data_IF_961891482540
#
_entry.id   IF_961891482540
#
_cell.length_a   1.000
_cell.length_b   1.000
_cell.length_c   1.000
_cell.angle_alpha   90.00
_cell.angle_beta   90.00
_cell.angle_gamma   90.00
#
_symmetry.space_group_name_H-M   'P 1'
#
loop_
_entity.id
_entity.type
_entity.pdbx_description
1 polymer ?
#
# COMPACT_ATOMS: atom_id res chain seq x y z
N UNK A 1 27.89 20.67 -22.09
CA UNK A 1 26.98 21.61 -21.22
C UNK A 1 25.76 20.73 -21.23
N UNK A 2 25.01 20.22 -20.09
CA UNK A 2 23.69 19.65 -20.33
C UNK A 2 22.79 20.63 -20.13
N UNK A 3 22.43 21.39 -20.83
CA UNK A 3 20.99 22.31 -20.70
C UNK A 3 20.16 21.71 -20.37
N UNK A 4 19.47 21.18 -19.46
CA UNK A 4 18.43 20.27 -18.61
C UNK A 4 17.45 21.04 -19.03
N UNK A 5 16.74 21.23 -20.20
CA UNK A 5 15.75 22.06 -20.85
C UNK A 5 14.23 21.70 -19.59
N UNK A 6 13.96 22.30 -18.59
CA UNK A 6 12.67 22.48 -18.04
C UNK A 6 12.09 23.52 -18.41
N UNK A 7 12.36 23.55 -19.75
CA UNK A 7 11.15 24.86 -20.62
C UNK A 7 10.07 24.29 -20.36
N UNK A 8 8.85 25.00 -20.12
CA UNK A 8 7.77 24.75 -19.80
C UNK A 8 7.21 24.14 -18.28
N UNK A 9 7.83 24.01 -17.44
CA UNK A 9 7.45 23.38 -15.69
C UNK A 9 6.49 24.05 -15.26
N UNK A 10 5.23 24.16 -14.94
CA UNK A 10 4.79 24.49 -14.21
C UNK A 10 5.92 24.99 -13.09
N UNK A 11 5.47 26.51 -12.16
CA UNK A 11 6.32 27.37 -11.47
C UNK A 11 6.85 26.25 -10.07
N UNK A 12 5.83 25.37 -10.15
CA UNK A 12 6.63 24.19 -8.85
C UNK A 12 7.43 23.69 -9.15
N UNK A 13 8.02 23.22 -10.19
CA UNK A 13 9.26 22.25 -10.11
C UNK A 13 8.83 20.84 -10.69
N UNK A 14 7.32 20.51 -10.94
CA UNK A 14 6.35 19.50 -11.50
C UNK A 14 6.52 19.69 -12.97
N UNK A 15 6.70 18.39 -13.58
CA UNK A 15 6.18 18.34 -15.56
C UNK A 15 4.85 18.69 -15.56
N UNK A 16 4.87 19.40 -16.71
CA UNK A 16 3.50 19.75 -17.30
C UNK A 16 2.20 18.49 -16.68
N UNK A 17 0.91 18.97 -16.42
CA UNK A 17 0.07 17.52 -16.24
C UNK A 17 0.52 17.22 -14.95
N UNK A 18 1.36 17.21 -14.40
CA UNK A 18 1.81 16.40 -13.04
C UNK A 18 1.93 17.27 -11.77
N UNK A 19 1.37 18.36 -11.64
CA UNK A 19 1.46 19.12 -10.62
C UNK A 19 1.38 17.86 -8.74
N UNK A 20 1.99 18.24 -7.95
CA UNK A 20 2.06 18.30 -6.65
C UNK A 20 0.20 17.88 -6.65
N UNK A 21 -0.98 17.73 -6.80
CA UNK A 21 -2.20 17.57 -6.69
C UNK A 21 -2.70 16.56 -7.50
N UNK A 22 -1.97 16.03 -8.49
CA UNK A 22 -2.15 14.95 -9.32
C UNK A 22 -2.09 13.75 -8.50
N UNK A 23 -3.16 13.32 -8.58
CA UNK A 23 -3.29 11.85 -8.37
C UNK A 23 -2.60 10.34 -8.72
N UNK A 24 -1.83 10.85 -9.98
CA UNK A 24 -0.97 9.90 -10.83
C UNK A 24 0.22 10.09 -9.59
N UNK A 25 0.68 11.80 -9.11
CA UNK A 25 1.73 11.36 -8.39
C UNK A 25 1.28 11.80 -7.02
N UNK A 26 0.75 11.84 -6.16
CA UNK A 26 0.09 11.58 -4.88
C UNK A 26 0.37 9.97 -4.37
N UNK A 27 -0.56 9.59 -5.46
CA UNK A 27 -0.65 7.65 -4.57
C UNK A 27 0.76 7.02 -4.93
N UNK A 28 1.75 7.45 -5.94
CA UNK A 28 3.08 6.76 -5.78
C UNK A 28 3.80 7.06 -4.88
N UNK A 29 3.79 8.03 -4.77
CA UNK A 29 4.77 8.96 -3.63
C UNK A 29 3.96 8.81 -2.11
N UNK A 30 2.90 8.11 -1.75
CA UNK A 30 2.75 7.66 -0.68
C UNK A 30 2.48 6.29 -0.15
N UNK A 31 2.66 5.63 -1.44
CA UNK A 31 3.19 4.35 -1.06
C UNK A 31 4.35 3.76 -1.39
N UNK A 32 5.21 4.78 -1.74
CA UNK A 32 6.94 4.49 -1.76
C UNK A 32 6.91 5.29 -0.41
N UNK A 33 6.63 6.17 0.18
CA UNK A 33 7.14 6.72 1.36
C UNK A 33 6.83 5.39 2.61
N UNK A 34 5.08 4.81 2.01
CA UNK A 34 4.99 4.17 3.55
C UNK A 34 5.69 2.80 3.28
N UNK A 35 5.88 2.09 2.21
CA UNK A 35 6.60 1.00 2.24
C UNK A 35 7.94 0.82 1.89
N UNK A 36 8.53 2.15 2.49
CA UNK A 36 10.05 2.50 1.57
C UNK A 36 10.32 2.16 0.35
N UNK A 37 9.79 1.78 -0.76
CA UNK A 37 10.26 1.21 -2.13
C UNK A 37 10.68 2.57 -2.75
N UNK A 38 11.33 2.09 -3.80
CA UNK A 38 11.73 3.27 -4.56
C UNK A 38 10.52 3.23 -5.49
N UNK A 39 9.90 4.88 -5.36
CA UNK A 39 9.07 5.63 -6.25
C UNK A 39 8.76 4.79 -7.58
N UNK A 40 10.16 5.03 -8.62
CA UNK A 40 10.28 4.24 -10.06
C UNK A 40 9.48 2.69 -9.88
N UNK A 41 9.70 2.44 -8.55
CA UNK A 41 9.16 0.57 -8.71
C UNK A 41 8.02 0.59 -7.49
N UNK A 42 6.87 1.60 -8.21
CA UNK A 42 5.51 1.55 -7.17
C UNK A 42 4.42 1.73 -8.20
N UNK A 43 3.87 0.37 -8.39
CA UNK A 43 2.91 1.16 -9.35
C UNK A 43 1.92 2.24 -9.39
N UNK A 44 1.69 2.66 -10.61
CA UNK A 44 1.40 3.84 -10.77
C UNK A 44 -0.40 3.82 -10.52
N UNK A 45 -1.00 2.29 -10.57
CA UNK A 45 -2.42 2.07 -10.42
C UNK A 45 -2.91 2.44 -8.81
N UNK A 46 -4.05 2.35 -8.91
CA UNK A 46 -4.71 2.20 -7.38
C UNK A 46 -4.59 1.10 -7.10
N UNK A 47 -4.66 0.45 -7.90
CA UNK A 47 -4.66 -1.27 -7.08
C UNK A 47 -3.09 -1.87 -6.50
N UNK A 48 -2.62 -2.64 -5.73
CA UNK A 48 -0.90 -3.02 -5.25
C UNK A 48 -1.21 -4.11 -6.24
N UNK A 49 -0.27 -4.61 -7.39
CA UNK A 49 0.46 -5.64 -8.26
C UNK A 49 0.10 -6.96 -7.14
N UNK A 50 0.82 -6.65 -5.86
CA UNK A 50 0.91 -7.32 -4.60
C UNK A 50 -0.36 -7.41 -3.73
N UNK A 51 -0.67 -8.23 -3.41
CA UNK A 51 -1.51 -8.07 -2.04
C UNK A 51 -1.05 -8.32 -0.96
N UNK A 52 -1.50 -7.36 0.09
CA UNK A 52 -0.37 -7.49 1.69
C UNK A 52 -1.74 -8.47 2.13
N UNK A 53 -0.40 -9.89 2.47
CA UNK A 53 -0.54 -10.88 3.09
C UNK A 53 -1.52 -10.95 4.36
N UNK A 54 -2.98 -11.29 5.10
CA UNK A 54 -3.67 -11.76 5.99
C UNK A 54 -2.85 -12.71 6.70
N UNK A 55 -2.55 -12.65 8.22
CA UNK A 55 -2.02 -14.55 8.58
C UNK A 55 -2.15 -14.45 10.06
N UNK A 56 -2.65 -15.66 10.38
CA UNK A 56 -2.15 -16.33 11.92
C UNK A 56 -1.58 -17.01 11.82
N UNK A 57 -0.60 -16.84 12.78
CA UNK A 57 0.48 -18.20 13.09
C UNK A 57 -0.08 -18.72 14.30
N UNK A 58 -0.07 -19.83 14.84
CA UNK A 58 0.06 -20.54 15.81
C UNK A 58 1.07 -21.28 16.29
N UNK A 59 1.89 -20.98 16.93
CA UNK A 59 3.04 -22.15 17.51
C UNK A 59 3.13 -22.87 18.68
N UNK A 60 3.11 -23.84 18.59
CA UNK A 60 3.08 -25.64 20.00
C UNK A 60 4.34 -25.40 20.19
N UNK A 61 5.24 -24.99 19.09
CA UNK A 61 6.56 -25.98 19.22
C UNK A 61 7.47 -26.48 20.88
N UNK A 62 6.79 -25.09 21.43
CA UNK A 62 7.29 -25.48 23.12
C UNK A 62 7.02 -26.65 23.57
N UNK A 63 6.23 -26.81 23.18
CA UNK A 63 5.73 -28.50 24.01
C UNK A 63 6.52 -29.64 24.16
N UNK A 64 7.13 -29.63 22.91
CA UNK A 64 8.55 -30.31 22.47
C UNK A 64 9.67 -30.78 23.78
N UNK A 65 9.85 -29.31 23.98
CA UNK A 65 11.24 -28.99 25.16
C UNK A 65 10.31 -30.13 26.48
N UNK A 66 11.41 -30.43 27.19
CA UNK A 66 11.06 -31.07 28.67
C UNK A 66 10.63 -30.35 29.80
N UNK A 67 11.04 -29.08 29.40
CA UNK A 67 10.59 -28.20 30.84
C UNK A 67 9.03 -28.15 30.77
N UNK A 68 8.84 -27.70 29.08
CA UNK A 68 7.19 -26.96 29.00
C UNK A 68 6.20 -28.33 29.27
N UNK A 69 6.67 -29.63 28.64
CA UNK A 69 5.94 -30.83 28.55
C UNK A 69 5.58 -31.40 30.20
N UNK A 70 7.03 -30.85 31.27
CA UNK A 70 6.66 -31.29 32.75
C UNK A 70 5.66 -30.27 33.21
N UNK A 71 5.45 -28.68 32.97
CA UNK A 71 4.79 -27.82 33.86
C UNK A 71 3.36 -27.87 33.33
N UNK A 72 3.10 -27.91 32.05
CA UNK A 72 2.52 -27.42 30.93
C UNK A 72 1.54 -28.71 30.61
N UNK A 73 0.24 -28.72 30.26
CA UNK A 73 -0.99 -29.96 29.84
C UNK A 73 -0.76 -29.02 28.33
N UNK A 74 -0.78 -27.88 27.93
CA UNK A 74 -1.01 -27.30 27.01
C UNK A 74 -0.28 -26.07 27.24
N UNK A 75 0.35 -25.54 25.76
CA UNK A 75 1.15 -24.34 25.65
C UNK A 75 1.14 -23.65 24.21
N UNK A 76 0.63 -22.23 24.09
CA UNK A 76 1.05 -22.47 22.41
C UNK A 76 0.81 -20.53 21.91
N UNK A 77 1.46 -20.00 21.62
CA UNK A 77 1.45 -18.70 21.16
C UNK A 77 1.08 -18.91 19.83
N UNK A 78 -0.19 -17.17 19.46
CA UNK A 78 -0.97 -17.00 18.57
C UNK A 78 -0.46 -15.39 18.23
N UNK A 79 0.00 -15.19 16.76
CA UNK A 79 0.46 -14.19 16.43
C UNK A 79 -0.45 -13.93 15.00
N UNK A 80 -1.38 -13.20 15.11
CA UNK A 80 -1.96 -12.19 14.02
C UNK A 80 -1.67 -11.25 13.34
N UNK A 81 -1.94 -10.85 11.77
CA UNK A 81 -2.09 -9.52 11.31
C UNK A 81 -2.58 -9.70 10.00
N UNK A 82 -3.59 -8.28 10.11
CA UNK A 82 -4.28 -8.00 9.55
C UNK A 82 -4.13 -6.52 8.53
N UNK A 83 -4.06 -6.65 7.34
CA UNK A 83 -4.09 -5.23 6.31
C UNK A 83 -5.42 -5.26 5.58
N UNK A 84 -6.08 -4.39 5.22
CA UNK A 84 -6.88 -3.63 4.82
C UNK A 84 -6.66 -2.46 4.10
N UNK A 85 -6.65 -2.82 2.46
CA UNK A 85 -6.50 -1.33 1.67
C UNK A 85 -7.79 -1.37 0.96
N UNK A 86 -8.27 -0.09 0.93
CA UNK A 86 -9.95 0.02 0.65
C UNK A 86 -9.85 1.79 -0.11
N UNK A 87 -10.33 1.49 -1.56
CA UNK A 87 -10.65 2.62 -2.12
C UNK A 87 -12.07 2.71 -1.78
N UNK A 88 -12.35 4.05 -2.14
CA UNK A 88 -13.51 4.75 -2.00
C UNK A 88 -14.16 5.64 -2.82
N UNK A 89 -15.22 5.47 -3.62
CA UNK A 89 -15.73 6.50 -4.44
C UNK A 89 -14.81 6.22 -5.88
N UNK A 90 -14.67 5.39 -5.71
CA UNK A 90 -13.99 4.85 -7.40
C UNK A 90 -14.94 5.19 -8.40
N UNK A 91 -14.71 6.00 -9.47
CA UNK A 91 -15.45 6.32 -10.43
C UNK A 91 -14.53 6.43 -11.81
N UNK A 92 -15.00 6.25 -13.17
CA UNK A 92 -14.53 6.70 -14.33
C UNK A 92 -14.42 8.03 -14.87
N UNK A 93 -13.24 8.78 -15.01
CA UNK A 93 -13.47 10.17 -15.39
C UNK A 93 -14.47 10.02 -16.76
N UNK A 94 -15.53 10.79 -16.59
CA UNK A 94 -16.10 10.56 -18.07
C UNK A 94 -14.83 11.88 -19.13
N UNK A 95 -14.53 12.92 -18.84
CA UNK A 95 -13.81 13.77 -19.40
C UNK A 95 -12.49 13.34 -19.60
N UNK A 96 -12.09 12.21 -19.55
CA UNK A 96 -10.56 11.61 -19.59
C UNK A 96 -10.73 11.49 -21.50
N UNK A 97 -9.53 11.52 -21.56
CA UNK A 97 -9.45 11.33 -23.41
C UNK A 97 -8.21 10.58 -22.94
N UNK A 98 -8.08 9.82 -23.43
CA UNK A 98 -6.61 8.91 -24.00
C UNK A 98 -5.75 9.61 -25.36
N UNK A 99 -4.73 10.07 -25.07
CA UNK A 99 -3.98 10.18 -25.81
C UNK A 99 -3.82 9.38 -27.52
N UNK A 100 -2.95 10.16 -28.11
CA UNK A 100 -2.89 9.22 -29.38
C UNK A 100 -1.83 8.37 -29.36
N UNK A 101 -2.48 7.02 -28.95
CA UNK A 101 -1.50 5.65 -29.09
C UNK A 101 -0.70 5.64 -29.54
N UNK A 102 -0.67 6.02 -31.15
CA UNK A 102 0.48 6.02 -32.21
C UNK A 102 1.84 7.12 -31.92
N UNK A 103 1.26 8.45 -30.97
CA UNK A 103 2.80 8.85 -30.80
C UNK A 103 3.63 8.92 -29.45
N UNK A 104 2.78 8.30 -28.23
CA UNK A 104 3.53 7.53 -27.43
C UNK A 104 2.64 7.28 -26.37
N UNK A 105 2.66 6.27 -25.58
CA UNK A 105 1.69 5.95 -24.77
C UNK A 105 1.75 6.79 -23.79
N UNK A 106 2.47 7.76 -23.55
CA UNK A 106 2.73 8.88 -22.21
C UNK A 106 1.91 10.56 -23.35
N UNK A 107 1.62 10.45 -24.35
CA UNK A 107 1.07 11.57 -24.82
C UNK A 107 -0.74 11.35 -24.55
N UNK A 108 -0.54 12.32 -23.21
CA UNK A 108 -2.06 12.90 -22.75
C UNK A 108 -2.12 13.81 -23.79
N UNK A 109 -3.54 14.25 -24.00
CA UNK A 109 -3.95 15.68 -24.92
C UNK A 109 -3.59 16.82 -23.58
N UNK A 110 -2.54 17.80 -24.48
CA UNK A 110 -2.32 18.67 -23.17
C UNK A 110 -3.35 19.66 -23.31
N UNK A 111 -4.38 19.74 -24.29
CA UNK A 111 -5.73 20.46 -24.22
C UNK A 111 -6.57 19.99 -23.14
N UNK A 112 -6.07 18.96 -22.60
CA UNK A 112 -7.37 18.67 -21.67
C UNK A 112 -6.71 18.66 -20.11
N UNK A 113 -6.62 19.26 -19.38
CA UNK A 113 -5.82 20.17 -18.08
C UNK A 113 -7.05 19.85 -17.24
N UNK A 114 -6.66 19.82 -16.03
CA UNK A 114 -8.11 20.25 -15.58
C UNK A 114 -7.98 21.64 -14.66
N UNK A 115 -8.33 22.16 -13.47
CA UNK A 115 -8.45 23.65 -12.98
C UNK A 115 -7.10 23.87 -12.32
N UNK A 116 -6.01 22.93 -12.07
CA UNK A 116 -4.78 23.18 -11.27
C UNK A 116 -3.69 22.41 -12.01
N UNK A 117 -3.90 22.51 -13.72
CA UNK A 117 -2.90 22.51 -14.62
C UNK A 117 -2.32 20.80 -14.47
N UNK A 118 -3.28 20.14 -14.18
CA UNK A 118 -2.69 18.56 -14.30
C UNK A 118 -3.65 17.99 -15.53
N UNK A 119 -2.97 16.74 -16.37
CA UNK A 119 -3.76 15.99 -16.75
C UNK A 119 -4.55 15.16 -15.96
N UNK A 120 -6.16 15.25 -16.76
CA UNK A 120 -7.20 13.88 -16.23
C UNK A 120 -6.75 12.47 -15.87
N UNK A 121 -6.71 11.86 -14.71
CA UNK A 121 -6.60 10.86 -14.67
C UNK A 121 -8.09 9.56 -15.32
N UNK A 122 -7.88 8.41 -16.16
CA UNK A 122 -9.38 8.08 -16.01
C UNK A 122 -9.93 7.31 -15.33
N UNK A 123 -9.34 7.03 -14.07
CA UNK A 123 -10.41 6.88 -12.76
C UNK A 123 -9.69 7.67 -11.62
N UNK A 124 -10.67 8.40 -11.06
CA UNK A 124 -11.15 9.04 -9.93
C UNK A 124 -11.40 8.42 -8.73
N UNK A 125 -10.80 8.49 -7.60
CA UNK A 125 -11.16 8.39 -6.29
C UNK A 125 -10.92 9.31 -5.13
N UNK A 126 -11.70 9.32 -4.44
CA UNK A 126 -11.33 10.56 -3.48
C UNK A 126 -10.84 10.26 -2.11
N UNK A 127 -11.23 8.88 -1.74
CA UNK A 127 -10.12 8.40 -0.63
C UNK A 127 -9.76 7.08 -0.71
N UNK A 128 -8.32 6.96 -0.41
CA UNK A 128 -7.48 5.67 -0.15
C UNK A 128 -6.97 5.48 1.54
N UNK A 129 -7.78 4.39 1.67
CA UNK A 129 -7.23 3.78 3.31
C UNK A 129 -6.18 2.80 3.22
N UNK A 130 -5.38 2.52 4.21
CA UNK A 130 -4.61 1.39 4.34
C UNK A 130 -4.50 1.63 6.12
N UNK A 131 -5.38 -0.01 6.36
CA UNK A 131 -5.37 -0.31 7.80
C UNK A 131 -4.84 -1.89 8.00
N UNK A 132 -3.30 -1.72 8.78
CA UNK A 132 -2.32 -2.56 8.82
C UNK A 132 -2.65 -2.63 10.96
N UNK A 133 -2.78 -4.20 11.26
CA UNK A 133 -3.17 -4.11 12.50
C UNK A 133 -2.49 -5.51 12.96
N UNK A 134 -2.42 -5.53 14.21
CA UNK A 134 -1.55 -6.81 14.57
C UNK A 134 -2.28 -7.26 15.47
N UNK A 135 -3.62 -8.29 15.47
CA UNK A 135 -4.30 -8.97 15.99
C UNK A 135 -4.83 -10.46 15.99
N UNK A 136 -4.23 -11.29 17.34
CA UNK A 136 -3.22 -10.22 18.22
C UNK A 136 -1.97 -9.81 17.98
N UNK A 137 -1.45 -9.13 18.80
CA UNK A 137 0.02 -8.95 18.54
C UNK A 137 0.61 -10.53 19.27
N UNK A 138 0.25 -10.94 20.42
CA UNK A 138 0.44 -12.04 20.99
C UNK A 138 -0.84 -12.42 21.95
N UNK A 139 -0.92 -13.97 21.68
CA UNK A 139 -1.67 -14.95 22.39
C UNK A 139 -1.15 -15.65 23.13
N UNK A 140 -1.05 -15.63 24.22
CA UNK A 140 -0.52 -16.68 25.30
C UNK A 140 -1.79 -17.84 25.32
N UNK A 141 -2.17 -18.80 25.18
CA UNK A 141 -2.87 -20.18 25.73
C UNK A 141 -2.33 -21.05 26.46
N UNK A 142 -2.34 -21.08 27.66
CA UNK A 142 -1.48 -22.20 28.78
C UNK A 142 -2.56 -22.85 29.23
N UNK A 143 -2.08 -23.83 29.90
CA UNK A 143 -2.87 -24.70 31.03
C UNK A 143 -1.60 -25.40 31.86
N UNK A 144 -1.58 -25.23 32.93
CA UNK A 144 -0.74 -25.67 34.07
C UNK A 144 -1.25 -26.84 34.45
N UNK A 145 -0.03 -27.98 34.61
CA UNK A 145 -0.16 -29.41 35.35
C UNK A 145 -0.71 -28.99 36.69
N UNK A 146 -1.62 -29.79 37.20
CA UNK A 146 -1.54 -29.34 39.05
C UNK A 146 -0.52 -29.59 39.33
N UNK A 147 0.28 -29.91 40.13
CA UNK A 147 1.32 -30.32 40.84
C UNK A 147 0.58 -30.53 42.32
N UNK A 148 0.35 -31.68 42.36
CA UNK A 148 -0.03 -32.13 43.88
C UNK A 148 1.44 -32.26 44.46
N UNK A 149 1.43 -31.51 45.46
CA UNK A 149 2.72 -31.73 46.60
C UNK A 149 2.15 -32.66 47.20
N UNK A 150 2.65 -33.90 47.01
CA UNK A 150 2.74 -35.15 48.59
C UNK A 150 3.39 -34.65 49.35
#
# INVERSE_FOLDING_TARGET
SNSNNFEDGNLDGFPLGYGRTNQSVLLPAFLSAYSGADPSKVSLGAFRDIPIPNWTLRYTGFMRLKWFKKNFKRFSITHGYNSTYTINQFRSNLDFQPGNPDLDFLSQDPEVLDQSDNYKNEFLYSNINLMEQFSPLFKLDMEMKNLILE
#
